data_IF_451770461727
#
_entry.id   IF_451770461727
#
_cell.length_a   1.000
_cell.length_b   1.000
_cell.length_c   1.000
_cell.angle_alpha   90.00
_cell.angle_beta   90.00
_cell.angle_gamma   90.00
#
_symmetry.space_group_name_H-M   'P 1'
#
loop_
_entity.id
_entity.type
_entity.pdbx_description
1 polymer ?
#
# COMPACT_ATOMS: atom_id res chain seq x y z
N UNK A 1 -20.91 -57.01 21.54
CA UNK A 1 -22.65 -57.11 21.31
C UNK A 1 -22.37 -55.64 22.15
N UNK A 2 -23.45 -54.33 21.63
CA UNK A 2 -24.51 -54.34 20.47
C UNK A 2 -23.92 -53.16 19.84
N UNK A 3 -23.30 -53.60 18.15
CA UNK A 3 -23.99 -53.02 17.26
C UNK A 3 -24.21 -51.10 17.27
N UNK A 4 -23.02 -50.44 16.83
CA UNK A 4 -23.50 -49.24 16.27
C UNK A 4 -23.70 -49.44 14.67
N UNK A 5 -24.34 -48.35 13.83
CA UNK A 5 -24.03 -47.02 13.20
C UNK A 5 -24.76 -45.84 13.81
N UNK A 6 -24.83 -45.13 13.43
CA UNK A 6 -24.15 -43.98 11.94
C UNK A 6 -24.18 -42.65 12.46
N UNK A 7 -23.34 -41.26 12.31
CA UNK A 7 -23.10 -41.36 10.70
C UNK A 7 -21.39 -40.58 10.50
N UNK A 8 -20.63 -40.75 10.21
CA UNK A 8 -19.19 -39.87 9.98
C UNK A 8 -19.78 -38.40 9.70
N UNK A 9 -18.78 -37.74 10.26
CA UNK A 9 -17.73 -36.85 9.40
C UNK A 9 -16.64 -36.36 9.27
N UNK A 10 -15.61 -36.27 9.07
CA UNK A 10 -14.17 -36.44 9.33
C UNK A 10 -14.19 -34.43 9.02
N UNK A 11 -13.78 -33.50 10.02
CA UNK A 11 -13.05 -32.83 10.29
C UNK A 11 -11.54 -32.39 10.15
N UNK A 12 -11.16 -32.89 9.06
CA UNK A 12 -9.58 -32.93 8.88
C UNK A 12 -9.11 -31.24 8.90
N UNK A 13 -9.16 -30.54 10.08
CA UNK A 13 -8.79 -29.28 10.36
C UNK A 13 -7.79 -29.02 9.55
N UNK A 14 -8.05 -28.92 8.02
CA UNK A 14 -7.25 -28.04 6.87
C UNK A 14 -7.32 -26.73 6.89
N UNK A 15 -5.60 -26.15 8.18
CA UNK A 15 -5.73 -24.34 8.07
C UNK A 15 -5.34 -24.25 6.72
N UNK A 16 -6.06 -23.77 6.01
CA UNK A 16 -6.14 -23.06 5.04
C UNK A 16 -6.25 -21.51 5.47
N UNK A 17 -4.75 -21.11 5.44
CA UNK A 17 -4.40 -19.44 5.57
C UNK A 17 -5.30 -18.86 4.62
N UNK A 18 -6.25 -18.63 5.20
CA UNK A 18 -7.34 -17.88 4.40
C UNK A 18 -6.66 -16.06 4.62
N UNK A 19 -5.98 -15.29 3.61
CA UNK A 19 -4.98 -14.01 3.93
C UNK A 19 -6.79 -13.60 3.58
N UNK A 20 -7.54 -12.95 4.62
CA UNK A 20 -8.35 -11.92 4.86
C UNK A 20 -8.19 -10.67 4.16
N UNK A 21 -8.13 -10.36 3.37
CA UNK A 21 -7.89 -9.31 2.12
C UNK A 21 -9.10 -8.34 3.06
N UNK A 22 -8.73 -7.38 3.82
CA UNK A 22 -9.66 -6.43 4.46
C UNK A 22 -9.79 -5.67 3.37
N UNK A 23 -11.18 -5.10 3.13
CA UNK A 23 -11.52 -4.22 2.05
C UNK A 23 -10.73 -3.08 2.26
N UNK A 24 -9.65 -2.90 1.01
CA UNK A 24 -8.91 -1.59 0.85
C UNK A 24 -10.39 -0.37 0.69
N UNK A 25 -9.45 0.55 1.89
CA UNK A 25 -10.69 2.21 1.19
C UNK A 25 -10.28 2.52 -0.05
N UNK A 26 -11.13 2.41 -0.39
CA UNK A 26 -10.89 3.28 -2.12
C UNK A 26 -10.80 4.81 -1.96
N UNK A 27 -9.33 5.67 -2.51
CA UNK A 27 -9.79 6.87 -2.60
C UNK A 27 -10.08 7.61 -4.00
N UNK A 28 -11.16 8.68 -3.85
CA UNK A 28 -11.00 9.34 -5.07
C UNK A 28 -10.48 10.34 -5.43
N UNK A 29 -10.60 10.43 -6.27
CA UNK A 29 -9.53 11.41 -7.49
C UNK A 29 -9.48 13.03 -6.68
N UNK A 30 -11.05 13.02 -6.22
CA UNK A 30 -10.85 14.32 -5.01
C UNK A 30 -10.18 14.43 -3.69
N UNK A 31 -10.12 12.91 -3.23
CA UNK A 31 -9.55 12.85 -1.75
C UNK A 31 -7.58 12.89 -1.61
N UNK A 32 -7.59 12.25 -3.54
CA UNK A 32 -5.96 12.15 -3.86
C UNK A 32 -5.74 13.82 -4.08
N UNK A 33 -6.61 14.32 -4.46
CA UNK A 33 -6.13 15.80 -5.23
C UNK A 33 -5.99 16.69 -3.18
N UNK A 34 -7.04 16.81 -2.68
CA UNK A 34 -6.73 17.32 -1.35
C UNK A 34 -5.81 17.07 -0.74
N UNK A 35 -5.24 15.37 -0.40
CA UNK A 35 -4.27 15.06 0.10
C UNK A 35 -2.84 15.51 -0.17
N UNK A 36 -2.37 15.45 -1.66
CA UNK A 36 -1.51 16.51 -2.50
C UNK A 36 -1.09 17.61 -2.20
N UNK A 37 -2.37 18.48 -1.96
CA UNK A 37 -2.21 19.96 -1.70
C UNK A 37 -2.00 20.40 -0.44
N UNK A 38 -2.55 19.34 0.28
CA UNK A 38 -2.26 19.56 1.98
C UNK A 38 -0.71 19.70 2.30
N UNK A 39 -0.12 20.61 1.76
CA UNK A 39 1.46 21.06 2.31
C UNK A 39 1.74 20.49 3.56
N UNK A 40 1.04 20.12 4.64
CA UNK A 40 1.50 19.36 5.76
C UNK A 40 1.49 17.98 5.83
N UNK A 41 0.26 17.49 5.02
CA UNK A 41 -0.02 15.96 5.40
C UNK A 41 1.25 15.40 4.08
N UNK A 42 1.93 15.96 2.92
CA UNK A 42 2.52 15.54 2.08
C UNK A 42 4.08 15.53 2.88
N UNK A 43 4.29 16.49 3.29
CA UNK A 43 5.55 16.55 3.88
C UNK A 43 5.58 15.83 5.29
N UNK A 44 4.55 15.40 6.20
CA UNK A 44 4.85 14.17 6.78
C UNK A 44 5.04 12.77 5.97
N UNK A 45 4.29 12.63 4.84
CA UNK A 45 4.70 11.48 4.00
C UNK A 45 5.93 11.76 3.55
N UNK A 46 6.55 12.65 3.14
CA UNK A 46 7.87 12.64 2.15
C UNK A 46 8.82 12.36 3.62
N UNK A 47 8.25 13.25 5.07
CA UNK A 47 9.79 12.67 5.92
C UNK A 47 9.65 11.15 6.33
N UNK A 48 8.11 10.62 6.26
CA UNK A 48 7.77 9.02 6.47
C UNK A 48 8.87 8.57 5.76
N UNK A 49 8.64 8.52 4.13
CA UNK A 49 8.93 8.07 3.24
C UNK A 49 10.86 7.87 3.34
N UNK A 50 11.76 9.16 3.84
CA UNK A 50 12.98 9.32 3.62
C UNK A 50 13.39 8.59 5.56
N UNK A 51 12.59 8.06 6.37
CA UNK A 51 12.80 7.95 7.33
C UNK A 51 13.08 9.30 8.24
N UNK A 52 12.86 10.61 8.38
CA UNK A 52 13.20 11.05 8.63
C UNK A 52 11.66 11.71 9.85
N UNK A 53 10.34 10.95 9.86
CA UNK A 53 9.67 11.37 10.71
C UNK A 53 8.78 9.55 10.91
N UNK A 54 7.82 9.31 11.76
CA UNK A 54 7.20 8.42 12.09
C UNK A 54 6.11 8.13 10.75
N UNK A 55 6.13 7.06 10.11
CA UNK A 55 5.05 6.70 9.35
C UNK A 55 3.71 6.31 10.21
N UNK A 56 2.63 7.00 9.52
CA UNK A 56 1.28 6.78 9.73
C UNK A 56 0.44 5.29 8.55
N UNK A 57 -0.23 4.81 9.01
CA UNK A 57 -0.86 3.46 7.92
C UNK A 57 -0.67 4.01 6.34
N UNK A 58 -1.16 5.48 6.01
CA UNK A 58 -1.07 5.28 4.77
C UNK A 58 1.17 5.58 4.08
N UNK A 59 1.54 6.29 4.97
CA UNK A 59 3.05 6.20 4.77
C UNK A 59 4.08 4.88 4.99
N UNK A 60 3.69 3.87 5.83
CA UNK A 60 3.53 2.92 5.97
C UNK A 60 3.51 2.26 4.86
N UNK A 61 2.09 1.85 4.06
CA UNK A 61 2.03 1.56 2.75
C UNK A 61 2.43 1.94 1.76
N UNK A 62 2.60 3.70 1.20
CA UNK A 62 3.42 3.68 0.01
C UNK A 62 4.64 3.38 0.06
N UNK A 63 5.44 3.72 1.75
CA UNK A 63 6.95 2.75 1.89
C UNK A 63 7.32 1.25 1.30
N UNK A 64 6.30 0.71 1.49
CA UNK A 64 6.32 -0.86 1.02
C UNK A 64 6.21 -0.72 -0.53
N UNK A 65 5.16 0.18 -0.78
CA UNK A 65 4.66 0.10 -2.45
C UNK A 65 6.22 0.71 -3.20
N UNK A 66 6.76 1.56 -2.88
CA UNK A 66 7.85 2.34 -3.16
C UNK A 66 8.93 1.68 -3.97
N UNK A 67 9.48 0.72 -3.45
CA UNK A 67 10.36 -0.43 -4.45
C UNK A 67 10.35 -0.70 -5.65
N UNK A 68 8.58 -0.88 -5.69
CA UNK A 68 7.84 -2.08 -6.80
C UNK A 68 7.78 -0.78 -7.55
N UNK A 69 7.11 0.19 -7.30
CA UNK A 69 6.45 1.23 -8.05
C UNK A 69 7.24 2.27 -8.94
N UNK A 70 8.86 2.39 -8.01
CA UNK A 70 9.76 3.13 -8.98
C UNK A 70 10.86 2.16 -10.11
N UNK A 71 10.37 0.83 -9.72
CA UNK A 71 11.07 -0.40 -10.94
C UNK A 71 9.90 -0.29 -11.71
N UNK A 72 8.67 0.05 -11.87
CA UNK A 72 7.46 0.16 -13.13
C UNK A 72 6.67 -0.94 -12.67
N UNK A 73 6.24 -1.82 -11.47
CA UNK A 73 5.59 -3.11 -11.15
C UNK A 73 4.51 -2.15 -9.90
N UNK A 74 3.41 -2.56 -9.81
CA UNK A 74 3.10 -2.75 -8.93
C UNK A 74 1.62 -3.73 -8.85
N UNK A 75 2.34 -5.32 -8.82
CA UNK A 75 1.01 -6.57 -9.24
C UNK A 75 0.44 -6.56 -8.17
N UNK A 76 -0.04 -5.71 -7.20
CA UNK A 76 -0.88 -5.82 -5.95
C UNK A 76 -2.17 -4.20 -6.06
N UNK A 77 -1.45 -3.34 -6.87
CA UNK A 77 -1.86 -2.08 -7.49
C UNK A 77 -3.92 -2.41 -8.53
N UNK A 78 -4.51 -1.70 -8.00
CA UNK A 78 -5.83 -1.43 -9.12
C UNK A 78 -5.20 -1.03 -10.24
N UNK A 79 -6.22 -0.53 -11.15
CA UNK A 79 -6.07 0.44 -12.24
C UNK A 79 -5.69 1.61 -11.56
N UNK A 80 -6.78 2.12 -10.92
CA UNK A 80 -7.10 3.23 -10.56
C UNK A 80 -6.12 3.74 -9.46
N UNK A 81 -5.52 2.95 -8.45
CA UNK A 81 -4.43 3.23 -7.64
C UNK A 81 -3.47 2.89 -8.43
N UNK A 82 -2.80 2.67 -9.61
CA UNK A 82 -1.89 2.73 -10.32
C UNK A 82 -1.98 4.00 -11.08
N UNK A 83 -2.91 4.81 -11.32
CA UNK A 83 -3.13 5.87 -12.07
C UNK A 83 -3.12 7.04 -10.84
N UNK A 84 -3.44 6.99 -9.92
CA UNK A 84 -3.28 7.49 -8.56
C UNK A 84 -1.71 7.66 -8.17
N UNK A 85 -1.01 6.50 -8.28
CA UNK A 85 0.17 6.72 -7.71
C UNK A 85 1.07 7.59 -8.84
N UNK A 86 0.89 7.09 -9.98
CA UNK A 86 1.66 7.98 -11.74
C UNK A 86 1.10 9.73 -10.87
N UNK A 87 0.32 10.11 -10.92
CA UNK A 87 -0.08 11.23 -10.39
C UNK A 87 0.29 12.10 -9.30
N UNK A 88 0.47 10.90 -8.07
CA UNK A 88 1.11 10.93 -6.54
C UNK A 88 3.21 11.63 -7.12
N UNK A 89 3.51 10.23 -8.16
CA UNK A 89 5.03 10.72 -8.20
C UNK A 89 4.94 11.38 -9.39
N UNK A 90 4.21 12.38 -10.13
CA UNK A 90 4.61 13.42 -11.02
C UNK A 90 4.66 14.99 -10.24
N UNK A 91 3.28 14.74 -9.07
CA UNK A 91 2.93 15.62 -7.84
C UNK A 91 4.10 16.02 -7.68
N UNK A 92 4.98 15.01 -6.72
CA UNK A 92 6.17 15.18 -5.58
C UNK A 92 7.24 15.70 -6.44
N UNK A 93 7.60 14.94 -8.08
CA UNK A 93 9.06 15.20 -9.17
C UNK A 93 8.66 16.54 -8.78
N UNK A 94 7.46 17.20 -9.61
CA UNK A 94 7.53 19.06 -10.00
C UNK A 94 7.57 19.60 -8.53
N UNK A 95 6.97 19.05 -7.74
CA UNK A 95 6.71 20.41 -6.34
C UNK A 95 7.87 19.86 -5.03
N UNK A 96 8.38 18.95 -5.45
CA UNK A 96 9.22 18.65 -4.00
C UNK A 96 10.90 17.59 -4.44
N UNK A 97 11.26 18.14 -5.97
CA UNK A 97 12.56 17.54 -6.54
C UNK A 97 13.85 16.99 -5.73
N UNK A 98 14.23 18.07 -4.30
CA UNK A 98 15.05 17.44 -3.65
C UNK A 98 14.53 16.08 -2.76
N UNK A 99 13.48 15.91 -2.14
CA UNK A 99 13.05 14.91 -1.56
C UNK A 99 12.74 13.68 -2.20
N UNK A 100 12.70 13.89 -3.64
CA UNK A 100 11.83 12.92 -4.73
C UNK A 100 13.79 12.32 -5.03
N UNK A 101 14.61 13.15 -5.63
CA UNK A 101 16.14 12.38 -5.44
C UNK A 101 16.14 11.67 -4.38
N UNK A 102 16.70 12.06 -3.09
CA UNK A 102 16.49 11.40 -1.99
C UNK A 102 15.56 9.56 -1.99
N UNK A 103 14.56 9.91 -2.25
CA UNK A 103 13.46 8.71 -2.45
C UNK A 103 13.60 7.48 -3.19
N UNK A 104 13.88 8.00 -4.73
CA UNK A 104 14.61 7.59 -5.90
C UNK A 104 15.93 7.15 -5.27
N UNK A 105 17.29 7.54 -4.91
CA UNK A 105 18.46 6.43 -4.03
C UNK A 105 17.98 5.96 -3.21
N UNK A 106 17.15 6.35 -2.34
CA UNK A 106 16.97 5.03 -1.26
C UNK A 106 16.47 4.02 -2.10
N UNK A 107 15.15 3.89 -3.04
CA UNK A 107 14.52 2.78 -2.92
C UNK A 107 14.61 1.96 -4.54
N UNK A 108 15.21 2.79 -5.49
CA UNK A 108 15.77 2.60 -6.92
C UNK A 108 16.72 1.38 -7.05
N UNK A 109 17.55 1.27 -5.94
CA UNK A 109 18.73 0.09 -5.97
C UNK A 109 18.06 -1.06 -5.72
#
# INVERSE_FOLDING_TARGET
>A
MQIAPIVAVIALACACAAQTQTPRPQVSDTALEDALSDKRFIQRQLKCALGEAPCDPIGKRLKTLAPLVLRGACPQCSPQETKQIQRTLSYVQRNYPQQWAKIVRQYAG
#
